data_IF_456747086897
#
_entry.id   IF_456747086897
#
_cell.length_a   1.000
_cell.length_b   1.000
_cell.length_c   1.000
_cell.angle_alpha   90.00
_cell.angle_beta   90.00
_cell.angle_gamma   90.00
#
_symmetry.space_group_name_H-M   'P 1'
#
loop_
_entity.id
_entity.type
_entity.pdbx_description
1 polymer ?
#
# COMPACT_ATOMS: atom_id res chain seq x y z
N UNK A 1 8.84 -13.97 7.73
CA UNK A 1 7.96 -13.11 8.90
C UNK A 1 6.84 -14.35 9.60
N UNK A 2 7.86 -14.40 10.72
CA UNK A 2 7.37 -14.99 11.87
C UNK A 2 5.97 -14.33 12.34
N UNK A 3 4.94 -13.92 12.90
CA UNK A 3 4.31 -12.98 13.03
C UNK A 3 3.59 -13.37 14.48
N UNK A 4 3.37 -13.44 15.42
CA UNK A 4 2.25 -14.21 16.27
C UNK A 4 1.41 -13.81 15.98
N UNK A 5 0.36 -14.86 15.69
CA UNK A 5 -1.16 -14.31 15.51
C UNK A 5 -1.94 -13.92 16.59
N UNK A 6 -2.19 -12.62 16.78
CA UNK A 6 -2.73 -11.45 17.71
C UNK A 6 -4.59 -11.94 17.54
N UNK A 7 -5.30 -12.46 18.26
CA UNK A 7 -6.72 -12.65 18.06
C UNK A 7 -7.70 -11.53 17.84
N UNK A 8 -9.15 -11.88 17.35
CA UNK A 8 -9.47 -10.91 16.93
C UNK A 8 -9.96 -9.37 18.23
N UNK A 9 -10.54 -9.86 18.97
CA UNK A 9 -10.62 -9.35 20.91
C UNK A 9 -9.45 -8.22 21.00
N UNK A 10 -7.99 -9.03 20.68
CA UNK A 10 -6.98 -8.00 20.94
C UNK A 10 -6.76 -6.79 19.90
N UNK A 11 -6.69 -7.43 18.54
CA UNK A 11 -6.62 -6.22 17.50
C UNK A 11 -7.95 -5.02 17.25
N UNK A 12 -9.11 -5.49 18.17
CA UNK A 12 -10.04 -4.66 18.78
C UNK A 12 -9.36 -3.35 19.55
N UNK A 13 -8.71 -4.06 20.60
CA UNK A 13 -8.39 -3.06 21.97
C UNK A 13 -7.42 -2.81 21.65
N UNK A 14 -6.85 -2.88 20.43
CA UNK A 14 -5.30 -2.27 19.86
C UNK A 14 -6.08 -0.89 19.22
N UNK A 15 -6.97 -0.94 18.22
CA UNK A 15 -7.29 -0.06 17.64
C UNK A 15 -8.22 1.05 18.65
N UNK A 16 -8.94 0.46 19.83
CA UNK A 16 -9.89 0.87 20.88
C UNK A 16 -8.78 2.09 21.44
N UNK A 17 -7.66 1.17 21.89
CA UNK A 17 -6.48 2.10 22.80
C UNK A 17 -6.25 3.22 21.99
N UNK A 18 -6.24 3.94 21.08
CA UNK A 18 -5.83 4.80 20.19
C UNK A 18 -6.63 5.70 20.11
N UNK A 19 -8.00 5.08 19.93
CA UNK A 19 -8.91 6.28 19.77
C UNK A 19 -9.93 6.75 20.86
N UNK A 20 -9.69 6.08 21.96
CA UNK A 20 -10.72 6.49 23.52
C UNK A 20 -10.51 7.55 23.76
N UNK A 21 -9.75 8.61 23.68
CA UNK A 21 -9.53 9.67 23.71
C UNK A 21 -9.80 10.84 22.61
N UNK A 22 -10.31 10.33 21.95
CA UNK A 22 -10.80 11.15 20.76
C UNK A 22 -11.95 11.34 20.39
N UNK A 23 -12.35 12.91 20.39
CA UNK A 23 -13.93 13.32 21.02
C UNK A 23 -15.33 12.68 20.08
N UNK A 24 -14.35 12.51 18.96
CA UNK A 24 -15.40 12.67 17.45
C UNK A 24 -15.69 10.97 17.70
N UNK A 25 -15.37 10.32 18.40
CA UNK A 25 -15.08 8.52 18.01
C UNK A 25 -16.27 8.25 19.51
N UNK A 26 -17.27 7.03 18.49
CA UNK A 26 -17.54 6.01 19.62
C UNK A 26 -17.50 4.76 18.95
N UNK A 27 -18.02 3.84 19.60
CA UNK A 27 -17.40 2.46 19.71
C UNK A 27 -19.33 2.23 19.49
N UNK A 28 -19.69 1.40 18.39
CA UNK A 28 -21.10 0.89 18.71
C UNK A 28 -21.09 -0.59 18.47
N UNK A 29 -20.18 -0.94 19.06
CA UNK A 29 -20.15 -2.80 19.03
C UNK A 29 -19.80 -3.81 18.22
N UNK A 30 -20.16 -4.87 18.70
CA UNK A 30 -19.01 -6.32 17.41
C UNK A 30 -17.61 -6.21 18.04
N UNK A 31 -16.81 -7.16 17.44
CA UNK A 31 -15.53 -7.52 16.97
C UNK A 31 -15.08 -7.89 15.83
N UNK A 32 -15.15 -8.83 14.96
CA UNK A 32 -15.21 -8.65 13.55
C UNK A 32 -16.41 -9.41 12.34
N UNK A 33 -16.79 -8.39 11.85
CA UNK A 33 -16.50 -6.46 11.66
C UNK A 33 -17.34 -5.99 13.07
N UNK A 34 -16.78 -5.31 13.80
CA UNK A 34 -17.30 -3.84 14.64
C UNK A 34 -17.55 -3.01 13.68
N UNK A 35 -18.54 -1.84 14.64
CA UNK A 35 -18.97 -0.86 14.36
C UNK A 35 -18.21 0.10 15.29
N UNK A 36 -18.03 1.24 14.20
CA UNK A 36 -17.28 2.62 15.02
C UNK A 36 -18.41 3.96 14.48
N UNK A 37 -18.67 5.14 15.03
CA UNK A 37 -19.24 6.53 14.73
C UNK A 37 -17.67 7.20 15.00
N UNK A 38 -17.28 8.20 13.67
CA UNK A 38 -16.64 8.85 13.76
C UNK A 38 -16.68 10.22 13.10
N UNK A 39 -17.20 11.31 13.71
CA UNK A 39 -17.62 12.72 13.16
C UNK A 39 -19.07 12.49 12.55
N UNK A 40 -19.51 11.80 12.92
CA UNK A 40 -21.25 11.69 12.47
C UNK A 40 -21.43 10.72 11.44
N UNK A 41 -20.07 9.62 10.87
CA UNK A 41 -20.03 8.64 10.19
C UNK A 41 -19.74 7.39 10.43
N UNK A 42 -20.58 6.70 10.61
CA UNK A 42 -20.82 4.97 10.83
C UNK A 42 -20.22 4.21 9.56
N UNK A 43 -19.18 3.37 10.44
CA UNK A 43 -18.16 2.57 9.41
C UNK A 43 -18.27 1.50 10.14
N UNK A 44 -18.15 0.30 9.20
CA UNK A 44 -17.87 -1.18 9.67
C UNK A 44 -16.24 -1.16 9.43
N UNK A 45 -16.12 -1.93 10.45
CA UNK A 45 -14.44 -2.44 10.29
C UNK A 45 -14.05 -3.69 10.80
N UNK A 46 -12.96 -4.23 9.83
CA UNK A 46 -12.87 -5.40 9.80
C UNK A 46 -11.27 -5.40 9.76
N UNK A 47 -10.47 -6.08 11.04
CA UNK A 47 -9.27 -6.15 11.04
C UNK A 47 -8.79 -7.68 11.05
N UNK A 48 -7.34 -7.93 10.33
CA UNK A 48 -6.89 -9.16 10.29
C UNK A 48 -5.31 -8.78 10.00
N UNK A 49 -4.71 -9.61 10.65
CA UNK A 49 -3.51 -10.21 11.02
C UNK A 49 -2.95 -10.31 9.34
N UNK A 50 -2.01 -9.53 9.19
CA UNK A 50 -0.72 -9.60 8.03
C UNK A 50 0.63 -10.94 8.18
N UNK A 51 -0.04 -11.54 7.40
CA UNK A 51 1.13 -13.01 6.98
C UNK A 51 1.60 -12.77 5.76
N UNK A 52 2.65 -13.56 5.39
CA UNK A 52 3.36 -14.16 4.24
C UNK A 52 2.46 -14.93 3.27
N UNK A 53 2.45 -14.46 2.58
CA UNK A 53 1.42 -15.11 1.02
C UNK A 53 1.97 -16.17 0.84
N UNK A 54 3.51 -16.77 1.31
CA UNK A 54 3.96 -18.05 0.93
C UNK A 54 4.13 -18.22 -0.41
N UNK A 55 4.76 -17.19 -1.35
CA UNK A 55 5.04 -17.71 -2.44
C UNK A 55 6.60 -17.58 -2.77
N UNK A 56 6.92 -19.09 -2.70
CA UNK A 56 8.77 -19.30 -3.00
C UNK A 56 9.40 -18.43 -3.48
N UNK A 57 8.95 -17.89 -5.00
CA UNK A 57 9.52 -16.81 -5.66
C UNK A 57 9.57 -15.50 -5.31
N UNK A 58 8.54 -15.00 -4.29
CA UNK A 58 8.29 -13.80 -3.63
C UNK A 58 8.14 -13.70 -2.35
N UNK A 59 8.82 -13.65 -1.64
CA UNK A 59 9.33 -13.63 -0.40
C UNK A 59 8.99 -12.65 0.33
N UNK A 60 8.60 -11.31 -0.53
CA UNK A 60 8.06 -9.91 0.32
C UNK A 60 6.86 -9.58 -0.27
N UNK A 61 6.11 -10.56 -0.55
CA UNK A 61 4.69 -10.25 -0.56
C UNK A 61 3.98 -10.99 0.61
N UNK A 62 3.18 -10.01 1.12
CA UNK A 62 2.63 -9.71 2.29
C UNK A 62 1.05 -10.32 1.92
N UNK A 63 0.08 -10.65 3.00
CA UNK A 63 -1.34 -10.74 2.68
C UNK A 63 -2.11 -10.36 4.03
N UNK A 64 -3.79 -9.63 4.16
CA UNK A 64 -4.54 -10.35 4.71
C UNK A 64 -5.97 -10.86 3.96
N UNK A 65 -6.41 -12.11 5.14
CA UNK A 65 -7.37 -12.97 3.97
C UNK A 65 -8.45 -13.00 4.50
N UNK A 66 -9.65 -12.28 3.97
CA UNK A 66 -11.40 -11.71 4.01
C UNK A 66 -11.46 -13.22 3.76
N UNK A 67 -12.38 -13.90 4.94
CA UNK A 67 -13.33 -14.85 4.84
C UNK A 67 -14.60 -14.64 4.47
N UNK A 68 -15.28 -15.92 4.15
CA UNK A 68 -16.84 -15.49 4.22
C UNK A 68 -17.81 -15.41 4.47
N UNK A 69 -18.72 -14.62 5.53
CA UNK A 69 -19.10 -14.61 6.70
C UNK A 69 -20.83 -14.28 6.14
N UNK A 70 -21.82 -14.71 7.21
CA UNK A 70 -23.09 -14.48 6.46
C UNK A 70 -23.48 -12.69 6.45
N UNK A 71 -23.26 -12.07 7.39
CA UNK A 71 -23.21 -11.32 8.31
C UNK A 71 -22.95 -9.96 7.00
N UNK A 72 -22.02 -10.36 5.80
CA UNK A 72 -21.45 -9.75 5.15
C UNK A 72 -22.00 -9.23 3.94
N UNK A 73 -23.19 -10.04 3.74
CA UNK A 73 -23.91 -10.04 2.32
C UNK A 73 -24.83 -8.36 2.48
N UNK A 74 -25.26 -8.56 4.33
CA UNK A 74 -26.01 -7.58 4.72
C UNK A 74 -25.40 -6.16 4.54
N UNK A 75 -24.12 -6.45 5.15
CA UNK A 75 -22.94 -5.26 5.11
C UNK A 75 -22.46 -4.96 3.53
N UNK A 76 -22.31 -5.81 2.69
CA UNK A 76 -21.99 -5.50 1.13
C UNK A 76 -23.32 -4.78 0.82
N UNK A 77 -24.73 -4.89 1.01
CA UNK A 77 -25.25 -3.92 0.45
C UNK A 77 -26.36 -2.65 1.13
N UNK A 78 -25.61 -2.82 1.98
CA UNK A 78 -25.82 -1.84 3.37
C UNK A 78 -24.87 -0.12 2.44
N UNK A 79 -25.64 1.26 2.66
CA UNK A 79 -24.69 2.28 2.21
C UNK A 79 -23.50 2.29 2.94
N UNK A 80 -23.75 1.84 4.58
CA UNK A 80 -22.51 2.57 5.44
C UNK A 80 -21.14 1.57 4.84
N UNK A 81 -19.92 2.39 4.84
CA UNK A 81 -18.30 1.88 4.25
C UNK A 81 -17.95 0.69 5.40
N UNK A 82 -17.43 -0.17 4.55
CA UNK A 82 -16.72 -1.26 4.75
C UNK A 82 -15.11 -0.63 4.85
N UNK A 83 -14.61 -0.72 5.95
CA UNK A 83 -12.81 -0.59 6.34
C UNK A 83 -12.23 -1.86 6.06
N UNK A 84 -11.49 -2.36 5.24
CA UNK A 84 -10.63 -3.65 5.73
C UNK A 84 -8.98 -3.20 6.06
N UNK A 85 -9.08 -3.64 7.10
CA UNK A 85 -7.44 -3.24 7.76
C UNK A 85 -6.84 -4.53 7.86
N UNK A 86 -5.48 -4.47 7.19
CA UNK A 86 -4.28 -5.34 7.64
C UNK A 86 -3.40 -4.86 8.96
N UNK A 87 -3.44 -5.46 10.05
CA UNK A 87 -2.08 -5.17 10.95
C UNK A 87 -1.07 -6.18 11.00
N UNK A 88 -0.31 -5.23 10.82
CA UNK A 88 1.00 -5.71 10.87
C UNK A 88 1.71 -5.38 12.26
N UNK A 89 1.93 -6.20 13.33
CA UNK A 89 2.73 -6.53 14.23
C UNK A 89 3.94 -5.96 14.83
N UNK A 90 5.05 -6.48 13.82
CA UNK A 90 6.36 -6.63 13.59
C UNK A 90 6.35 -4.74 13.53
N UNK A 91 5.77 -3.71 12.42
CA UNK A 91 5.90 -2.65 12.49
C UNK A 91 5.42 -1.71 13.26
N UNK A 92 3.86 -2.27 13.80
CA UNK A 92 2.92 -1.83 14.49
C UNK A 92 2.44 -0.69 13.41
N UNK A 93 1.89 -0.93 12.81
CA UNK A 93 1.21 -0.10 11.53
C UNK A 93 0.08 -1.12 11.02
N UNK A 94 -1.30 -0.07 10.51
CA UNK A 94 -1.92 -0.67 9.47
C UNK A 94 -1.79 -0.26 8.18
N UNK A 95 -2.68 -1.77 7.49
CA UNK A 95 -2.86 -1.11 5.52
C UNK A 95 -4.23 -1.38 5.51
N UNK A 96 -4.45 -0.50 5.11
CA UNK A 96 -6.09 -0.24 4.15
C UNK A 96 -5.90 -0.33 2.86
N UNK A 97 -6.71 -0.91 2.25
CA UNK A 97 -6.81 -1.40 1.13
C UNK A 97 -8.22 -0.56 0.60
N UNK A 98 -8.18 0.28 -0.62
CA UNK A 98 -9.43 0.61 -0.74
C UNK A 98 -10.72 0.05 -0.58
N UNK A 99 -11.32 1.22 0.22
CA UNK A 99 -12.85 0.57 1.01
C UNK A 99 -14.26 0.08 -0.17
N UNK A 100 -14.28 0.88 -1.06
CA UNK A 100 -14.51 1.07 -1.99
C UNK A 100 -14.66 -0.63 -2.79
N UNK A 101 -13.70 -0.84 -3.14
CA UNK A 101 -12.90 -2.16 -3.83
C UNK A 101 -13.22 -3.70 -2.57
N UNK A 102 -12.91 -2.80 -1.50
CA UNK A 102 -13.45 -3.92 -0.61
C UNK A 102 -14.19 -4.47 -0.34
N UNK A 103 -15.19 -3.88 -0.48
CA UNK A 103 -16.74 -3.83 0.25
C UNK A 103 -16.91 -4.98 -0.68
N UNK A 104 -17.01 -4.32 -2.31
CA UNK A 104 -17.73 -4.95 -3.21
C UNK A 104 -16.70 -6.70 -3.06
N UNK A 105 -15.88 -6.85 -2.79
CA UNK A 105 -15.04 -8.18 -2.66
C UNK A 105 -15.71 -8.97 -1.25
N UNK A 106 -16.53 -8.45 -0.63
CA UNK A 106 -16.93 -9.29 0.20
C UNK A 106 -17.89 -10.32 -0.29
N UNK A 107 -17.79 -11.96 0.10
CA UNK A 107 -18.07 -12.99 -0.28
C UNK A 107 -18.22 -13.49 -1.75
N UNK A 108 -17.30 -13.01 -2.25
CA UNK A 108 -17.27 -13.29 -3.34
C UNK A 108 -16.47 -14.47 -3.68
N UNK A 109 -15.52 -14.93 -2.50
CA UNK A 109 -15.25 -16.10 -2.80
C UNK A 109 -15.07 -16.77 -1.11
N UNK A 110 -14.53 -18.05 -0.99
CA UNK A 110 -14.43 -18.52 0.21
C UNK A 110 -13.23 -17.77 1.52
N UNK A 111 -12.29 -17.62 0.53
CA UNK A 111 -11.32 -16.54 1.43
C UNK A 111 -10.81 -15.87 0.01
N UNK A 112 -11.17 -13.78 0.22
CA UNK A 112 -10.62 -13.12 -0.75
C UNK A 112 -9.19 -13.01 0.16
N UNK A 113 -7.98 -13.09 -0.72
CA UNK A 113 -7.00 -12.07 0.01
C UNK A 113 -6.61 -10.83 -1.10
N UNK A 114 -6.41 -10.45 -0.35
CA UNK A 114 -5.71 -8.76 -0.23
C UNK A 114 -4.07 -8.72 0.20
N UNK A 115 -3.45 -8.06 -1.01
CA UNK A 115 -1.49 -8.37 -1.02
C UNK A 115 -1.35 -6.74 -0.45
N UNK A 116 -0.26 -7.08 0.17
CA UNK A 116 0.79 -5.88 0.25
C UNK A 116 2.02 -6.04 0.41
N UNK A 117 3.12 -5.49 1.25
CA UNK A 117 4.73 -5.56 0.78
C UNK A 117 5.27 -5.40 1.64
N UNK A 118 6.19 -6.55 2.37
CA UNK A 118 7.10 -6.22 3.35
C UNK A 118 7.95 -5.24 3.48
N UNK A 119 8.63 -4.83 2.48
CA UNK A 119 9.68 -3.95 2.33
C UNK A 119 8.83 -2.58 2.48
N UNK A 120 7.85 -2.64 2.39
CA UNK A 120 7.05 -1.13 2.04
C UNK A 120 6.36 -0.74 3.58
N UNK A 121 5.60 -2.32 4.53
CA UNK A 121 5.44 -2.08 5.88
C UNK A 121 6.61 -1.43 6.51
N UNK A 122 7.37 -2.30 6.49
CA UNK A 122 8.89 -1.98 6.88
C UNK A 122 9.66 -0.45 7.04
N UNK A 123 9.26 0.29 5.81
CA UNK A 123 9.58 1.54 5.44
C UNK A 123 8.30 3.13 6.01
N UNK A 124 7.55 2.47 6.98
CA UNK A 124 6.35 3.26 7.26
C UNK A 124 7.04 4.10 8.03
N UNK A 125 7.14 5.44 8.20
CA UNK A 125 7.64 6.47 9.47
C UNK A 125 6.66 6.65 10.59
N UNK A 126 6.99 6.99 11.41
CA UNK A 126 5.30 8.08 12.34
C UNK A 126 5.60 9.27 11.49
N UNK A 127 3.97 9.49 11.65
CA UNK A 127 3.27 11.25 11.58
C UNK A 127 3.24 10.79 9.92
N UNK A 128 3.52 10.02 9.42
CA UNK A 128 3.15 9.52 7.77
C UNK A 128 2.53 8.46 7.39
N UNK A 129 1.35 9.41 5.91
CA UNK A 129 0.43 8.16 5.38
C UNK A 129 1.30 7.82 3.97
N UNK A 130 1.31 6.20 4.27
CA UNK A 130 2.45 5.73 2.44
C UNK A 130 0.99 5.09 2.02
N UNK A 131 1.06 5.85 0.58
CA UNK A 131 0.11 5.44 -0.24
C UNK A 131 0.71 4.75 -1.82
N UNK A 132 0.08 3.58 -1.75
CA UNK A 132 0.78 2.68 -2.98
C UNK A 132 -0.11 1.75 -3.61
N UNK A 133 0.18 1.94 -5.08
CA UNK A 133 -0.70 1.16 -5.90
C UNK A 133 0.02 0.31 -6.31
N UNK A 134 -0.46 -0.77 -6.58
CA UNK A 134 0.26 -2.35 -6.74
C UNK A 134 0.13 -2.46 -8.28
N UNK A 135 0.64 -3.52 -8.54
CA UNK A 135 1.09 -3.97 -10.14
C UNK A 135 -0.65 -4.86 -10.47
N UNK A 136 -1.10 -5.39 -9.20
CA UNK A 136 -2.52 -5.87 -9.58
C UNK A 136 -3.57 -4.92 -9.55
N UNK A 137 -3.46 -3.45 -9.46
CA UNK A 137 -4.14 -2.52 -9.49
C UNK A 137 -5.09 -2.06 -8.60
N UNK A 138 -4.36 -2.60 -7.01
CA UNK A 138 -4.96 -2.43 -5.96
C UNK A 138 -4.33 -1.12 -5.33
N UNK A 139 -5.04 -0.10 -4.43
CA UNK A 139 -4.09 1.19 -4.07
C UNK A 139 -4.71 0.53 -2.23
N UNK A 140 -3.42 1.06 -1.84
CA UNK A 140 -3.27 0.59 -0.28
C UNK A 140 -3.00 2.25 0.57
N UNK A 141 -2.92 2.35 1.23
CA UNK A 141 -2.89 3.57 2.42
C UNK A 141 -2.33 2.85 3.49
N UNK A 142 -0.89 2.67 4.05
CA UNK A 142 -0.20 2.19 5.35
C UNK A 142 0.33 3.57 6.14
N UNK A 143 0.35 3.36 7.18
CA UNK A 143 0.57 4.23 8.60
C UNK A 143 0.52 3.56 9.63
N UNK A 144 1.20 4.51 10.74
CA UNK A 144 1.57 4.03 12.01
C UNK A 144 0.31 3.76 12.75
N UNK A 145 -0.03 2.78 13.61
CA UNK A 145 -1.16 2.58 14.51
C UNK A 145 -1.89 4.11 15.10
N UNK A 146 -0.45 4.78 15.73
CA UNK A 146 -1.12 5.64 16.16
C UNK A 146 -1.67 7.13 15.50
N UNK A 147 -1.73 7.15 14.13
CA UNK A 147 -2.45 7.83 12.56
C UNK A 147 -3.76 7.59 12.93
N UNK A 148 -4.47 6.28 13.51
CA UNK A 148 -5.70 5.81 13.18
C UNK A 148 -6.85 6.95 13.43
N UNK A 149 -6.62 7.96 14.23
CA UNK A 149 -7.86 9.10 14.08
C UNK A 149 -7.28 9.70 12.99
N UNK A 150 -6.57 10.51 12.60
CA UNK A 150 -5.73 11.22 11.84
C UNK A 150 -6.67 10.44 10.04
N UNK A 151 -6.49 8.82 9.93
CA UNK A 151 -6.87 8.99 9.41
C UNK A 151 -8.51 8.09 8.91
N UNK A 152 -9.24 8.28 10.39
CA UNK A 152 -10.96 8.47 10.26
C UNK A 152 -10.85 10.16 9.71
N UNK A 153 -10.34 10.88 10.40
CA UNK A 153 -10.68 12.13 9.63
C UNK A 153 -10.89 12.51 7.97
N UNK A 154 -9.47 11.77 7.79
CA UNK A 154 -8.94 12.01 6.31
C UNK A 154 -9.04 10.72 5.52
N UNK A 155 -10.30 10.02 5.91
CA UNK A 155 -10.62 8.38 5.09
C UNK A 155 -11.12 8.63 3.84
N UNK A 156 -11.97 9.34 3.49
CA UNK A 156 -12.57 9.46 2.04
C UNK A 156 -11.58 10.48 0.63
N UNK A 157 -10.27 10.98 1.37
CA UNK A 157 -9.60 11.76 0.39
C UNK A 157 -8.60 10.43 0.09
N UNK A 158 -8.25 9.59 1.00
CA UNK A 158 -6.87 8.60 0.80
C UNK A 158 -7.25 7.92 -0.81
N UNK A 159 -8.44 7.69 -1.63
CA UNK A 159 -8.69 6.59 -2.46
C UNK A 159 -9.44 7.05 -3.63
N UNK A 160 -9.49 8.39 -3.91
CA UNK A 160 -10.61 9.34 -4.72
C UNK A 160 -9.34 9.83 -6.04
N UNK A 161 -9.60 9.29 -6.99
CA UNK A 161 -8.33 9.18 -8.09
C UNK A 161 -8.76 10.84 -8.70
N UNK A 162 -9.38 11.60 -8.15
CA UNK A 162 -9.75 12.54 -8.94
C UNK A 162 -8.76 14.17 -7.82
N UNK A 163 -8.41 13.65 -6.27
CA UNK A 163 -7.89 14.53 -4.90
C UNK A 163 -6.14 14.51 -5.38
N UNK A 164 -5.58 15.16 -5.47
CA UNK A 164 -4.44 15.69 -6.03
C UNK A 164 -3.96 16.58 -4.64
N UNK A 165 -4.84 16.89 -4.15
CA UNK A 165 -5.15 17.81 -2.96
C UNK A 165 -4.72 17.23 -1.43
N UNK A 166 -4.29 15.64 -1.28
CA UNK A 166 -3.24 15.40 0.04
C UNK A 166 -1.87 16.16 -0.61
N UNK A 167 -1.51 17.22 -1.23
CA UNK A 167 0.12 17.44 -0.42
C UNK A 167 -0.10 18.11 0.21
N UNK A 168 -0.35 17.00 1.47
CA UNK A 168 0.00 17.48 2.84
C UNK A 168 1.27 16.77 3.11
N UNK A 169 2.35 17.81 3.51
CA UNK A 169 3.61 17.51 4.26
C UNK A 169 3.89 15.88 4.47
N UNK A 170 2.53 15.44 4.86
CA UNK A 170 2.53 13.88 6.15
C UNK A 170 2.27 13.14 4.76
N UNK A 171 2.05 13.27 3.63
CA UNK A 171 1.96 11.94 2.91
C UNK A 171 2.82 11.34 1.62
N UNK A 172 3.73 10.28 1.82
CA UNK A 172 4.39 9.99 0.56
C UNK A 172 3.31 8.96 -0.22
N UNK A 173 3.13 9.85 -1.61
CA UNK A 173 2.96 8.63 -2.62
C UNK A 173 4.05 7.91 -3.25
N UNK A 174 4.29 6.25 -2.50
CA UNK A 174 5.61 5.42 -3.51
C UNK A 174 4.73 4.80 -4.72
N UNK A 175 5.54 5.86 -5.41
CA UNK A 175 5.68 5.64 -7.26
C UNK A 175 6.58 5.21 -7.27
N UNK A 176 6.45 3.94 -7.00
CA UNK A 176 7.52 2.52 -6.88
C UNK A 176 8.96 3.07 -7.07
N UNK A 177 9.56 3.80 -5.97
CA UNK A 177 10.72 4.54 -5.56
C UNK A 177 11.59 3.39 -5.51
N UNK A 178 11.50 1.94 -5.63
CA UNK A 178 12.50 0.95 -6.57
C UNK A 178 13.03 1.10 -7.77
N UNK A 179 12.07 1.46 -8.56
CA UNK A 179 12.49 1.49 -10.35
C UNK A 179 12.51 3.29 -10.12
N UNK A 180 13.72 3.32 -11.05
CA UNK A 180 13.87 4.86 -11.63
C UNK A 180 13.05 4.79 -12.74
N UNK A 181 12.54 5.97 -13.18
CA UNK A 181 11.52 6.04 -14.31
C UNK A 181 12.43 6.93 -15.54
N UNK A 182 13.51 7.94 -14.68
CA UNK A 182 13.85 9.00 -15.76
C UNK A 182 15.36 8.89 -15.33
N UNK A 183 16.35 8.63 -16.55
CA UNK A 183 17.97 9.46 -16.16
C UNK A 183 17.99 10.88 -15.88
N UNK A 184 18.57 11.65 -15.03
CA UNK A 184 18.64 13.23 -15.00
C UNK A 184 19.66 13.31 -14.28
N UNK A 185 21.28 12.03 -14.25
CA UNK A 185 22.25 12.79 -13.95
C UNK A 185 23.05 12.76 -15.16
N UNK A 186 23.92 13.73 -14.94
CA UNK A 186 23.99 14.74 -16.05
C UNK A 186 25.36 14.38 -17.16
N UNK A 187 26.00 13.77 -15.72
CA UNK A 187 27.62 13.08 -15.91
C UNK A 187 27.20 11.64 -16.56
N UNK A 188 26.23 10.77 -16.92
CA UNK A 188 25.79 9.64 -17.48
C UNK A 188 24.91 9.81 -18.48
N UNK A 189 24.39 10.64 -18.66
CA UNK A 189 23.60 11.35 -20.18
C UNK A 189 24.83 11.81 -21.36
N UNK A 190 25.70 12.52 -20.59
CA UNK A 190 27.29 12.58 -21.34
C UNK A 190 27.59 11.55 -22.01
N UNK A 191 27.91 10.31 -20.96
CA UNK A 191 28.39 9.18 -21.74
C UNK A 191 27.38 8.16 -22.75
N UNK A 192 25.97 8.71 -22.44
CA UNK A 192 24.72 7.94 -23.42
C UNK A 192 24.92 8.48 -24.55
N UNK A 193 25.28 9.71 -24.81
CA UNK A 193 24.25 11.11 -25.70
C UNK A 193 25.84 9.47 -27.32
N UNK A 194 26.68 9.93 -26.95
CA UNK A 194 27.70 8.94 -28.12
C UNK A 194 27.14 7.83 -28.46
N UNK A 195 26.44 6.93 -27.73
CA UNK A 195 25.85 5.38 -27.89
C UNK A 195 24.67 5.61 -28.29
N UNK A 196 23.77 6.46 -28.14
CA UNK A 196 22.60 6.82 -28.55
C UNK A 196 22.32 7.76 -29.28
N UNK A 197 23.59 8.74 -30.14
CA UNK A 197 22.57 9.39 -31.00
C UNK A 197 23.48 9.83 -32.39
N UNK A 198 24.57 8.07 -31.96
CA UNK A 198 25.06 8.11 -33.70
C UNK A 198 24.51 7.28 -35.00
N UNK A 199 25.47 7.38 -35.91
CA UNK A 199 24.55 6.26 -36.93
C UNK A 199 24.52 4.78 -37.12
N UNK A 200 25.05 4.09 -35.70
CA UNK A 200 24.28 3.16 -35.34
C UNK A 200 24.26 3.09 -33.60
N UNK A 201 23.06 3.03 -32.86
CA UNK A 201 22.35 2.66 -31.68
C UNK A 201 22.89 2.23 -31.11
N UNK A 202 23.90 2.16 -29.96
CA UNK A 202 24.85 0.86 -29.10
C UNK A 202 23.71 0.59 -27.91
N UNK A 203 22.27 0.39 -28.19
CA UNK A 203 21.25 0.31 -27.20
C UNK A 203 21.88 -0.71 -25.82
N UNK A 204 22.61 -2.00 -26.84
CA UNK A 204 22.89 -3.05 -25.03
C UNK A 204 24.03 -2.49 -24.78
N UNK A 205 25.14 -1.67 -24.85
CA UNK A 205 25.96 -0.98 -24.18
C UNK A 205 25.59 -0.16 -23.78
N UNK A 206 24.38 0.87 -24.06
CA UNK A 206 23.55 1.63 -23.09
C UNK A 206 23.02 1.01 -22.06
N UNK A 207 22.61 -0.04 -21.98
CA UNK A 207 21.68 -0.48 -20.94
C UNK A 207 22.63 -1.54 -19.74
N UNK A 208 23.45 -1.75 -20.15
CA UNK A 208 24.99 -2.25 -19.31
C UNK A 208 25.48 -1.00 -18.61
N UNK A 209 25.93 0.18 -19.41
CA UNK A 209 26.54 1.29 -18.38
C UNK A 209 25.37 2.07 -17.63
N UNK A 210 23.82 2.03 -17.66
CA UNK A 210 22.77 2.04 -17.20
C UNK A 210 22.78 1.40 -15.76
N UNK A 211 22.72 0.09 -16.34
CA UNK A 211 22.60 -0.83 -15.25
C UNK A 211 24.15 -0.83 -13.91
N UNK A 212 25.51 -0.63 -14.61
CA UNK A 212 26.38 -0.23 -13.75
C UNK A 212 26.17 0.54 -12.88
N UNK A 213 25.46 2.39 -13.30
CA UNK A 213 25.95 3.04 -12.67
C UNK A 213 24.97 3.02 -11.43
N UNK A 214 23.55 2.23 -12.32
CA UNK A 214 22.17 2.51 -11.26
C UNK A 214 21.76 1.08 -10.09
N UNK A 215 22.16 0.00 -10.74
CA UNK A 215 21.77 -1.32 -10.68
C UNK A 215 21.98 -1.55 -9.06
N UNK A 216 22.91 -1.18 -8.33
CA UNK A 216 23.12 -1.30 -7.14
C UNK A 216 22.32 -0.44 -6.20
N UNK A 217 21.96 0.73 -6.97
CA UNK A 217 20.93 1.55 -5.71
C UNK A 217 19.37 1.06 -6.40
N UNK A 218 19.20 0.03 -7.35
CA UNK A 218 17.57 0.08 -8.04
C UNK A 218 17.78 -1.54 -8.08
N UNK A 219 18.28 -2.53 -6.84
CA UNK A 219 18.01 -4.13 -7.08
C UNK A 219 16.77 -4.63 -8.11
N UNK A 220 15.71 -3.77 -8.16
CA UNK A 220 14.26 -4.50 -8.42
C UNK A 220 13.95 -4.05 -9.77
N UNK A 221 14.70 -3.45 -10.59
CA UNK A 221 15.20 -3.03 -12.26
C UNK A 221 15.04 -4.14 -13.00
N UNK A 222 13.95 -4.70 -13.40
CA UNK A 222 14.48 -5.80 -14.88
C UNK A 222 15.04 -5.23 -15.63
N UNK A 223 15.75 -6.72 -16.18
CA UNK A 223 16.77 -5.65 -18.19
C UNK A 223 15.21 -4.76 -18.61
N UNK A 224 13.62 -5.17 -18.75
CA UNK A 224 12.54 -4.89 -19.81
C UNK A 224 12.56 -3.37 -19.45
N UNK A 225 13.03 -3.50 -17.82
CA UNK A 225 12.85 -1.80 -17.08
C UNK A 225 13.74 -0.93 -17.57
N UNK A 226 15.22 -1.66 -17.79
CA UNK A 226 16.36 -0.60 -18.21
C UNK A 226 16.55 -0.51 -19.95
N UNK A 227 15.70 -1.35 -20.62
CA UNK A 227 15.72 -1.20 -22.16
C UNK A 227 14.97 -0.16 -22.08
N UNK A 228 13.49 0.09 -21.57
CA UNK A 228 12.89 0.77 -21.64
C UNK A 228 13.07 2.27 -21.34
N UNK A 229 13.92 2.66 -20.31
CA UNK A 229 14.42 3.30 -19.29
C UNK A 229 15.20 4.33 -20.70
N UNK A 230 16.35 3.62 -21.28
CA UNK A 230 17.22 4.08 -22.14
C UNK A 230 17.11 4.30 -23.63
N UNK A 231 15.26 3.54 -23.75
CA UNK A 231 14.84 4.24 -24.98
C UNK A 231 13.83 4.97 -24.92
N UNK A 232 13.32 5.08 -23.65
CA UNK A 232 12.82 6.83 -23.53
C UNK A 232 13.98 7.98 -23.23
N UNK A 233 15.23 7.78 -23.39
CA UNK A 233 16.51 9.51 -23.63
C UNK A 233 15.86 9.88 -24.96
N UNK A 234 15.65 11.14 -24.53
CA UNK A 234 15.62 12.27 -25.77
C UNK A 234 17.01 13.00 -25.48
N UNK A 235 17.69 13.33 -26.22
CA UNK A 235 19.04 14.30 -26.23
C UNK A 235 18.61 15.57 -27.34
#
# INVERSE_FOLDING_TARGET
MKTEKICAEKLLDLLLEKMKNCADFEFLGGIQPFRIRFSNKVYYVYIKNISSAYFTNRPDVTRAQLPKREEFDSIKNSEIPFIFLGYDSQNDIYVCWNFHIAKNRLNEKDSVSFYSRYSIQNSVKEEIFYRKKLSNGDNLVLFKRELIEKFFENIDSFFDDADNRLKENNTIDYKNDKKILEIKDETLLEKLKPLLTGEVVHSLEAIKLVQEFYGSKYPEMTYKDWSELVRNIRF
#
